data_IF_978474958016
#
_entry.id   IF_978474958016
#
_cell.length_a   1.000
_cell.length_b   1.000
_cell.length_c   1.000
_cell.angle_alpha   90.00
_cell.angle_beta   90.00
_cell.angle_gamma   90.00
#
_symmetry.space_group_name_H-M   'P 1'
#
loop_
_entity.id
_entity.type
_entity.pdbx_description
1 polymer ?
#
# COMPACT_ATOMS: atom_id res chain seq x y z
N UNK A 1 -7.84 -13.10 -4.32
CA UNK A 1 -7.04 -12.87 -3.18
C UNK A 1 -5.96 -13.97 -3.36
N UNK A 2 -4.52 -13.64 -3.97
CA UNK A 2 -3.54 -13.95 -4.40
C UNK A 2 -2.52 -14.14 -2.81
N UNK A 3 -1.80 -15.49 -2.51
CA UNK A 3 -0.55 -15.21 -1.56
C UNK A 3 0.57 -14.34 -2.17
N UNK A 4 1.42 -14.20 -1.41
CA UNK A 4 2.50 -12.97 -1.76
C UNK A 4 3.34 -13.67 -2.45
N UNK A 5 3.88 -12.91 -3.91
CA UNK A 5 4.84 -13.01 -4.18
C UNK A 5 6.42 -13.19 -3.42
N UNK A 6 6.34 -12.97 -2.42
CA UNK A 6 7.67 -12.65 -1.47
C UNK A 6 7.85 -13.93 -0.56
N UNK A 7 7.19 -15.09 -0.74
CA UNK A 7 7.01 -15.99 -0.27
C UNK A 7 8.51 -16.59 -1.05
N UNK A 8 9.30 -17.58 -0.10
CA UNK A 8 10.68 -17.76 -0.03
C UNK A 8 10.40 -20.02 0.21
N UNK A 9 9.30 -19.74 1.31
CA UNK A 9 9.37 -21.43 1.34
C UNK A 9 7.55 -21.39 1.92
N UNK A 10 7.03 -22.89 1.58
CA UNK A 10 5.97 -22.75 1.91
C UNK A 10 5.78 -24.06 2.91
N UNK A 11 4.92 -24.21 3.66
CA UNK A 11 4.38 -25.36 4.62
C UNK A 11 2.85 -25.11 5.30
N UNK A 12 1.66 -25.44 5.23
CA UNK A 12 0.27 -25.41 4.86
C UNK A 12 0.46 -25.96 6.25
N UNK A 13 -0.14 -25.14 7.29
CA UNK A 13 -1.08 -25.91 8.33
C UNK A 13 -2.28 -26.55 8.59
N UNK A 14 -2.68 -27.29 8.62
CA UNK A 14 -4.15 -27.93 8.86
C UNK A 14 -4.86 -26.89 9.59
N UNK A 15 -4.50 -26.47 10.48
CA UNK A 15 -4.94 -25.44 11.57
C UNK A 15 -5.75 -24.00 10.64
N UNK A 16 -6.52 -24.03 10.51
CA UNK A 16 -7.23 -22.76 9.41
C UNK A 16 -8.62 -23.63 9.38
N UNK A 17 -9.44 -21.73 8.92
CA UNK A 17 -10.83 -21.93 8.66
C UNK A 17 -10.86 -21.33 7.39
N UNK A 18 -11.43 -22.41 6.19
CA UNK A 18 -11.57 -22.23 5.00
C UNK A 18 -12.38 -22.27 4.37
N UNK A 19 -13.47 -21.40 3.90
CA UNK A 19 -12.65 -19.73 3.18
C UNK A 19 -12.68 -19.04 4.91
N UNK A 20 -12.11 -18.35 4.66
CA UNK A 20 -12.38 -16.34 5.62
C UNK A 20 -13.97 -16.31 5.11
N UNK A 21 -14.47 -15.78 6.06
CA UNK A 21 -15.91 -14.94 5.84
C UNK A 21 -15.87 -13.71 6.05
N UNK A 22 -14.88 -13.17 5.80
CA UNK A 22 -14.37 -11.09 5.68
C UNK A 22 -13.66 -11.04 4.24
N UNK A 23 -13.38 -9.46 4.18
CA UNK A 23 -12.21 -9.28 3.23
C UNK A 23 -11.44 -9.08 3.93
N UNK A 24 -10.05 -9.09 3.59
CA UNK A 24 -8.80 -8.56 4.21
C UNK A 24 -8.93 -7.20 4.17
N UNK A 25 -8.77 -6.23 5.50
CA UNK A 25 -8.73 -5.40 5.78
C UNK A 25 -7.74 -5.04 6.58
N UNK A 26 -8.14 -6.03 7.91
CA UNK A 26 -6.47 -5.73 8.90
C UNK A 26 -5.36 -6.63 8.86
N UNK A 27 -4.07 -6.19 9.53
CA UNK A 27 -2.85 -6.76 9.92
C UNK A 27 -2.87 -6.96 11.23
N UNK A 28 -2.48 -8.59 11.74
CA UNK A 28 -2.22 -8.90 12.90
C UNK A 28 -0.33 -9.10 13.13
N UNK A 29 0.14 -8.19 14.21
CA UNK A 29 1.81 -8.58 13.83
C UNK A 29 2.08 -9.47 15.32
N UNK A 30 2.49 -10.09 15.35
CA UNK A 30 3.32 -11.40 16.18
C UNK A 30 4.68 -11.84 16.51
N UNK A 31 5.01 -11.91 17.02
CA UNK A 31 6.52 -11.80 17.97
C UNK A 31 6.77 -13.58 17.76
N UNK A 32 7.68 -14.23 17.58
CA UNK A 32 7.77 -16.26 18.11
C UNK A 32 8.16 -16.40 19.58
N UNK A 33 8.73 -15.37 19.89
CA UNK A 33 9.73 -15.50 21.00
C UNK A 33 10.99 -16.57 21.15
N UNK A 34 11.26 -16.67 20.10
CA UNK A 34 12.18 -17.60 20.00
C UNK A 34 13.00 -17.55 18.34
N UNK A 35 14.17 -17.27 18.12
CA UNK A 35 14.43 -16.97 16.84
C UNK A 35 14.58 -18.21 15.86
N UNK A 36 14.73 -18.31 14.75
CA UNK A 36 14.75 -19.23 13.24
C UNK A 36 14.15 -18.51 11.93
N UNK A 37 14.81 -18.99 11.15
CA UNK A 37 14.32 -18.92 9.89
C UNK A 37 12.44 -19.35 9.53
N UNK A 38 11.92 -18.46 8.67
CA UNK A 38 10.58 -18.86 8.21
C UNK A 38 10.64 -20.37 8.24
N UNK A 39 11.31 -21.05 7.63
CA UNK A 39 11.23 -22.70 7.44
C UNK A 39 11.01 -23.24 8.92
N UNK A 40 11.71 -22.83 10.24
CA UNK A 40 11.61 -23.13 11.50
C UNK A 40 10.60 -22.53 12.09
N UNK A 41 10.18 -21.64 11.84
CA UNK A 41 8.63 -21.59 12.26
C UNK A 41 7.43 -22.09 11.60
N UNK A 42 7.66 -22.01 10.41
CA UNK A 42 6.53 -22.82 9.89
C UNK A 42 6.10 -24.56 10.04
N UNK A 43 7.92 -25.19 11.13
CA UNK A 43 8.04 -26.20 11.57
C UNK A 43 7.74 -26.71 13.13
N UNK A 44 7.02 -25.42 13.69
CA UNK A 44 6.70 -26.03 15.17
C UNK A 44 5.46 -26.84 15.07
N UNK A 45 5.29 -27.39 16.05
CA UNK A 45 4.96 -28.50 16.33
C UNK A 45 3.56 -27.98 16.36
N UNK A 46 2.74 -27.11 17.07
CA UNK A 46 1.50 -26.76 16.90
C UNK A 46 1.44 -25.86 15.88
N UNK A 47 1.92 -25.64 14.70
CA UNK A 47 1.58 -25.46 13.22
C UNK A 47 0.91 -26.74 12.42
N UNK A 48 2.04 -27.37 12.80
CA UNK A 48 1.97 -28.70 11.47
C UNK A 48 1.41 -29.80 12.41
N UNK A 49 0.52 -30.24 13.54
CA UNK A 49 -0.27 -30.84 13.90
C UNK A 49 -1.60 -30.49 13.95
N UNK A 50 -2.79 -31.41 13.42
CA UNK A 50 -3.79 -31.28 13.30
C UNK A 50 -4.42 -30.70 15.04
N UNK A 51 -5.25 -29.70 15.03
CA UNK A 51 -5.65 -29.91 16.81
C UNK A 51 -6.76 -28.44 16.63
N UNK A 52 -7.76 -28.95 17.00
CA UNK A 52 -9.55 -28.12 17.13
C UNK A 52 -8.92 -27.25 18.23
N UNK A 53 -8.25 -27.66 19.19
CA UNK A 53 -8.68 -27.18 20.39
C UNK A 53 -7.18 -26.46 20.69
N UNK A 54 -6.33 -27.00 20.43
CA UNK A 54 -4.88 -26.26 21.36
C UNK A 54 -3.68 -25.66 19.68
N UNK A 55 -4.64 -25.90 18.46
CA UNK A 55 -3.34 -25.77 17.24
C UNK A 55 -3.63 -24.27 16.98
N UNK A 56 -2.53 -23.93 16.84
CA UNK A 56 -2.11 -22.32 16.04
C UNK A 56 -1.88 -22.54 14.39
N UNK A 57 -1.62 -21.06 13.97
CA UNK A 57 -1.22 -20.75 12.57
C UNK A 57 -0.82 -19.46 12.28
N UNK A 58 -0.39 -19.02 11.55
CA UNK A 58 -0.43 -17.78 11.01
C UNK A 58 -0.54 -18.05 9.62
N UNK A 59 -0.85 -16.71 8.82
CA UNK A 59 -0.61 -16.48 7.31
C UNK A 59 0.85 -16.61 6.89
N UNK A 60 1.74 -15.69 7.42
CA UNK A 60 2.87 -15.79 6.84
C UNK A 60 3.74 -15.80 8.62
N UNK A 61 5.43 -16.22 8.12
CA UNK A 61 6.13 -16.78 8.60
C UNK A 61 7.19 -15.58 8.36
N UNK A 62 8.08 -14.30 9.13
CA UNK A 62 9.20 -13.76 8.70
C UNK A 62 9.93 -14.45 9.90
N UNK A 63 11.32 -14.90 8.96
CA UNK A 63 12.52 -15.02 9.56
C UNK A 63 13.43 -14.33 10.32
N UNK A 64 14.42 -14.66 11.05
CA UNK A 64 16.06 -13.56 11.37
C UNK A 64 16.78 -13.30 10.28
N UNK A 65 16.58 -14.13 9.68
CA UNK A 65 17.21 -13.84 8.09
C UNK A 65 16.58 -12.89 6.97
N UNK A 66 15.19 -12.64 7.18
CA UNK A 66 14.55 -11.95 6.23
C UNK A 66 13.54 -12.61 5.24
N UNK A 67 13.75 -14.26 5.35
CA UNK A 67 12.88 -15.16 4.83
C UNK A 67 11.61 -15.14 4.96
N UNK A 68 10.87 -15.03 4.01
CA UNK A 68 9.06 -14.96 4.44
C UNK A 68 8.43 -16.34 3.80
N UNK A 69 7.72 -16.94 4.89
CA UNK A 69 7.00 -18.36 5.12
C UNK A 69 5.43 -18.35 4.67
N UNK A 70 5.03 -19.23 4.01
CA UNK A 70 3.47 -19.33 3.73
C UNK A 70 3.25 -20.52 4.89
N UNK A 71 1.98 -20.05 6.08
CA UNK A 71 1.42 -21.19 6.87
C UNK A 71 0.16 -21.62 6.48
N UNK A 72 -0.45 -20.18 5.83
CA UNK A 72 -2.01 -20.58 5.74
C UNK A 72 -2.21 -19.22 4.37
N UNK A 73 -3.02 -19.95 3.60
CA UNK A 73 -3.18 -19.42 2.39
C UNK A 73 -4.36 -17.95 2.42
N UNK A 74 -4.02 -17.06 2.09
CA UNK A 74 -4.46 -15.75 2.35
C UNK A 74 -6.22 -15.52 2.44
N UNK A 75 -6.69 -15.97 1.62
CA UNK A 75 -7.85 -16.98 1.54
C UNK A 75 -8.40 -17.54 2.39
N UNK A 76 -7.72 -18.22 3.36
CA UNK A 76 -8.17 -18.92 4.39
C UNK A 76 -7.85 -18.17 5.69
N UNK A 77 -8.56 -18.22 6.66
CA UNK A 77 -8.53 -17.66 8.42
C UNK A 77 -7.35 -18.61 8.93
N UNK A 78 -6.35 -18.01 9.24
CA UNK A 78 -5.24 -18.69 10.41
C UNK A 78 -5.92 -18.39 11.57
N UNK A 79 -5.57 -19.52 12.81
CA UNK A 79 -5.52 -19.51 14.37
C UNK A 79 -5.04 -19.09 15.15
N UNK A 80 -4.63 -17.70 15.31
CA UNK A 80 -3.54 -16.59 15.70
C UNK A 80 -3.96 -15.56 16.93
N UNK A 81 -4.32 -15.05 16.50
CA UNK A 81 -4.76 -13.92 17.46
C UNK A 81 -5.69 -14.66 18.69
N UNK A 82 -6.17 -15.31 18.80
CA UNK A 82 -7.30 -15.78 20.17
C UNK A 82 -8.75 -15.10 19.86
N UNK A 83 -8.75 -14.18 18.56
CA UNK A 83 -10.15 -13.62 18.14
C UNK A 83 -10.43 -14.43 17.20
N UNK A 84 -11.42 -14.87 16.79
CA UNK A 84 -11.70 -15.53 15.72
C UNK A 84 -12.59 -14.37 14.71
N UNK A 85 -13.00 -13.11 14.92
CA UNK A 85 -13.59 -12.15 14.34
C UNK A 85 -12.27 -11.53 13.39
N UNK A 86 -11.53 -11.09 14.51
CA UNK A 86 -10.03 -10.35 14.13
C UNK A 86 -9.31 -11.29 13.33
N UNK A 87 -9.17 -12.95 13.36
CA UNK A 87 -8.44 -13.34 12.36
C UNK A 87 -9.01 -13.94 10.89
N UNK A 88 -10.75 -13.38 10.90
CA UNK A 88 -11.18 -13.76 9.44
C UNK A 88 -10.65 -12.29 8.75
N UNK A 89 -10.66 -11.08 9.50
CA UNK A 89 -10.43 -9.66 8.34
C UNK A 89 -8.80 -9.60 8.64
N UNK A 90 -8.55 -9.91 9.11
CA UNK A 90 -6.74 -10.16 9.95
C UNK A 90 -6.07 -10.85 8.50
N UNK A 91 -4.39 -10.13 7.95
CA UNK A 91 -3.37 -11.40 7.91
C UNK A 91 -2.65 -11.35 8.77
N UNK A 92 -2.92 -12.33 9.72
CA UNK A 92 -1.64 -12.90 10.64
C UNK A 92 -0.55 -13.35 10.79
N UNK A 93 0.37 -12.50 11.46
CA UNK A 93 2.09 -12.95 10.60
C UNK A 93 2.83 -12.54 11.91
N UNK A 94 4.04 -14.17 12.01
CA UNK A 94 4.94 -14.49 13.24
C UNK A 94 5.95 -13.77 12.69
N UNK A 95 6.85 -12.64 13.03
CA UNK A 95 7.70 -12.31 12.98
C UNK A 95 8.97 -13.16 14.24
N UNK A 96 10.60 -13.50 13.75
CA UNK A 96 11.11 -14.21 14.27
C UNK A 96 11.84 -13.15 15.41
N UNK A 97 11.77 -13.43 16.97
CA UNK A 97 12.37 -12.88 17.80
C UNK A 97 13.32 -13.10 18.37
N UNK A 98 13.94 -12.80 19.58
CA UNK A 98 14.46 -12.75 20.81
C UNK A 98 13.60 -13.66 21.39
N UNK A 99 13.74 -14.42 22.78
CA UNK A 99 13.79 -15.47 23.45
C UNK A 99 13.01 -14.58 24.66
N UNK A 100 14.22 -13.39 25.12
CA UNK A 100 13.94 -12.41 25.95
C UNK A 100 13.56 -11.07 25.54
N UNK A 101 12.63 -10.45 26.79
CA UNK A 101 11.88 -8.93 27.07
C UNK A 101 13.23 -8.32 26.51
N UNK A 102 13.47 -7.12 25.24
CA UNK A 102 11.98 -6.93 24.22
C UNK A 102 11.70 -7.84 23.38
N UNK A 103 12.13 -8.81 23.34
CA UNK A 103 12.22 -9.34 22.09
C UNK A 103 12.50 -8.99 20.41
N UNK A 104 13.56 -8.53 20.73
CA UNK A 104 14.04 -7.82 19.81
C UNK A 104 14.00 -8.92 18.61
N UNK A 105 13.60 -7.80 16.87
CA UNK A 105 13.61 -8.54 16.00
C UNK A 105 14.70 -7.73 14.96
N UNK A 106 15.09 -8.61 14.30
CA UNK A 106 16.65 -8.08 13.59
C UNK A 106 16.21 -7.04 12.32
N UNK A 107 17.06 -6.30 11.87
CA UNK A 107 16.73 -5.44 10.59
C UNK A 107 16.27 -6.19 9.41
N UNK A 108 16.64 -7.49 9.20
CA UNK A 108 16.81 -8.12 7.95
C UNK A 108 14.68 -8.71 7.96
N UNK A 109 15.02 -9.06 9.43
CA UNK A 109 13.17 -9.82 9.61
C UNK A 109 12.31 -8.15 9.80
N UNK A 110 12.89 -7.38 10.24
CA UNK A 110 11.68 -5.93 10.38
C UNK A 110 12.15 -5.51 9.06
N UNK A 111 12.86 -5.23 7.83
CA UNK A 111 13.07 -4.94 6.77
C UNK A 111 11.92 -6.01 5.90
N UNK A 112 11.62 -6.79 5.97
CA UNK A 112 10.88 -8.03 5.23
C UNK A 112 9.28 -8.31 5.43
N UNK A 113 9.68 -7.82 6.71
CA UNK A 113 8.31 -7.26 7.22
C UNK A 113 7.05 -6.17 7.06
N UNK A 114 7.83 -4.99 6.57
CA UNK A 114 7.57 -4.33 5.91
C UNK A 114 7.36 -4.24 4.48
N UNK A 115 8.47 -4.99 3.58
CA UNK A 115 8.03 -5.41 2.34
C UNK A 115 6.84 -6.04 2.20
N UNK A 116 6.47 -7.35 3.01
CA UNK A 116 5.36 -7.70 2.84
C UNK A 116 4.37 -7.58 3.36
N UNK A 117 4.14 -6.62 4.44
CA UNK A 117 2.65 -5.60 4.66
C UNK A 117 2.56 -4.51 3.42
N UNK A 118 3.70 -3.89 2.75
CA UNK A 118 3.20 -3.18 1.47
C UNK A 118 2.59 -4.09 0.52
N UNK A 119 3.21 -5.09 -0.31
CA UNK A 119 2.74 -5.65 -0.98
C UNK A 119 1.33 -6.47 -0.46
N UNK A 120 1.02 -7.22 0.45
CA UNK A 120 -0.65 -7.48 1.14
C UNK A 120 -1.14 -6.38 1.10
N UNK A 121 -0.79 -5.20 1.51
CA UNK A 121 -1.43 -3.79 1.13
C UNK A 121 -2.02 -3.26 -0.12
N UNK A 122 -1.04 -3.71 -1.06
CA UNK A 122 -1.36 -3.00 -2.26
C UNK A 122 -2.17 -4.15 -2.92
N UNK A 123 -2.28 -5.86 -2.99
CA UNK A 123 -3.16 -6.43 -3.36
C UNK A 123 -4.23 -6.13 -2.88
N UNK A 124 -4.77 -6.35 -1.90
CA UNK A 124 -5.84 -6.20 -0.81
C UNK A 124 -6.69 -5.06 -1.03
N UNK A 125 -6.21 -3.94 -1.55
CA UNK A 125 -6.88 -2.18 -1.45
C UNK A 125 -6.71 -1.69 -0.63
N UNK A 126 -5.63 -2.38 0.78
CA UNK A 126 -6.05 -1.20 1.80
C UNK A 126 -4.93 -0.01 1.62
N UNK A 127 -5.45 0.93 1.56
CA UNK A 127 -5.11 2.21 0.92
C UNK A 127 -3.92 2.99 1.73
N UNK A 128 -4.30 2.28 3.51
CA UNK A 128 -2.94 2.91 4.63
C UNK A 128 -3.07 1.36 5.30
N UNK A 129 -2.13 1.85 6.62
CA UNK A 129 -1.87 1.17 7.47
C UNK A 129 -2.39 1.99 8.90
N UNK A 130 -3.17 2.04 9.43
CA UNK A 130 -3.32 3.41 10.63
C UNK A 130 -3.08 2.32 11.83
N UNK A 131 -2.49 2.84 12.60
CA UNK A 131 -2.11 1.97 14.34
C UNK A 131 -2.69 3.17 14.99
N UNK A 132 -3.26 2.59 16.54
CA UNK A 132 -3.57 3.46 17.37
C UNK A 132 -2.79 3.24 18.68
N UNK A 133 -2.52 3.60 19.69
CA UNK A 133 -2.37 3.65 21.10
C UNK A 133 -3.14 3.02 21.96
N UNK A 134 -4.57 3.22 21.47
CA UNK A 134 -5.81 2.38 22.46
C UNK A 134 -6.26 1.63 21.96
N UNK A 135 -6.07 0.63 22.53
CA UNK A 135 -6.73 -0.46 22.06
C UNK A 135 -7.85 -0.67 22.54
N UNK A 136 -8.73 0.44 22.49
CA UNK A 136 -10.26 0.34 21.97
C UNK A 136 -10.34 0.91 20.99
N UNK A 137 -9.75 1.60 20.05
CA UNK A 137 -9.38 1.94 18.79
C UNK A 137 -9.40 0.72 18.16
N UNK A 138 -8.23 0.01 17.93
CA UNK A 138 -7.24 -1.22 17.62
C UNK A 138 -8.67 -2.40 17.65
N UNK A 139 -9.40 -2.36 19.03
CA UNK A 139 -10.25 -3.82 18.20
C UNK A 139 -11.81 -3.33 17.97
N UNK A 140 -11.97 -2.09 17.96
CA UNK A 140 -13.05 -1.51 17.32
C UNK A 140 -12.99 -0.90 15.86
N UNK A 141 -11.90 -0.77 15.24
CA UNK A 141 -11.67 -0.10 14.25
C UNK A 141 -12.10 1.10 14.21
N UNK A 142 -12.09 1.85 15.07
CA UNK A 142 -11.88 3.77 15.12
C UNK A 142 -11.24 4.02 14.45
N UNK A 143 -11.58 5.08 13.90
CA UNK A 143 -10.60 6.08 13.34
C UNK A 143 -10.08 5.88 11.81
N UNK A 144 -10.74 4.03 11.14
CA UNK A 144 -10.16 4.02 10.68
C UNK A 144 -8.99 2.81 10.74
N UNK A 145 -8.75 2.58 12.00
CA UNK A 145 -7.64 1.74 12.87
C UNK A 145 -7.53 0.23 12.15
N UNK A 146 -6.73 -0.50 11.48
CA UNK A 146 -6.49 -1.64 10.60
C UNK A 146 -5.52 -2.45 11.22
N UNK A 147 -4.60 -2.06 12.12
CA UNK A 147 -3.36 -2.78 13.08
C UNK A 147 -3.89 -3.15 14.24
N UNK A 148 -3.95 -4.46 14.38
CA UNK A 148 -3.76 -5.27 15.93
C UNK A 148 -3.24 -5.94 16.57
N UNK A 149 -3.16 -6.59 17.98
CA UNK A 149 -1.94 -6.68 18.43
C UNK A 149 -2.72 -8.66 19.03
N UNK A 150 -1.87 -9.66 19.45
CA UNK A 150 -2.44 -10.57 19.86
C UNK A 150 -2.99 -10.33 21.52
N UNK A 151 -2.17 -9.23 21.88
CA UNK A 151 -2.22 -8.68 23.42
C UNK A 151 -3.80 -7.40 23.24
N UNK A 152 -3.93 -7.19 22.48
CA UNK A 152 -5.49 -6.74 22.50
C UNK A 152 -6.45 -8.06 22.89
N UNK A 153 -6.60 -9.20 22.63
CA UNK A 153 -7.61 -10.34 22.61
C UNK A 153 -6.93 -11.47 23.53
N UNK A 154 -5.87 -11.84 24.06
CA UNK A 154 -5.74 -12.16 25.31
C UNK A 154 -4.52 -11.13 25.97
N UNK A 155 -4.47 -11.80 27.22
CA UNK A 155 -3.14 -11.96 27.93
C UNK A 155 -1.97 -12.32 27.77
N UNK A 156 -1.55 -11.65 27.31
CA UNK A 156 0.07 -12.46 26.09
C UNK A 156 0.93 -10.92 26.05
N UNK A 157 2.09 -11.33 26.22
CA UNK A 157 2.89 -10.18 25.78
C UNK A 157 3.62 -9.82 24.08
N UNK A 158 2.71 -10.83 23.30
CA UNK A 158 2.60 -10.36 21.60
C UNK A 158 2.55 -9.33 21.23
N UNK A 159 3.17 -8.52 20.64
CA UNK A 159 4.23 -9.11 19.74
C UNK A 159 5.69 -8.57 20.22
N UNK A 160 5.42 -8.22 21.75
CA UNK A 160 6.44 -8.06 22.15
C UNK A 160 6.95 -6.62 22.38
N UNK A 161 7.36 -6.19 23.65
CA UNK A 161 7.80 -4.88 23.36
C UNK A 161 8.46 -4.44 22.32
N UNK A 162 9.38 -4.46 22.02
CA UNK A 162 9.77 -3.87 20.50
C UNK A 162 9.04 -3.87 19.27
N UNK A 163 8.33 -4.78 19.01
CA UNK A 163 7.38 -4.58 17.88
C UNK A 163 6.51 -3.91 18.61
N UNK A 164 6.08 -3.66 19.59
CA UNK A 164 4.62 -2.97 20.14
C UNK A 164 4.98 -1.62 19.70
N UNK A 165 6.24 -1.20 20.41
CA UNK A 165 6.83 0.08 19.87
C UNK A 165 6.95 0.72 18.74
N UNK A 166 7.11 0.27 17.65
CA UNK A 166 7.59 0.17 16.46
C UNK A 166 6.15 0.13 15.41
N UNK A 167 4.90 -0.39 15.89
CA UNK A 167 3.69 -0.21 15.28
C UNK A 167 3.38 1.12 14.40
N UNK A 168 3.58 1.74 15.28
CA UNK A 168 3.63 3.35 14.47
C UNK A 168 4.34 3.85 13.14
N UNK A 169 5.69 3.04 13.76
CA UNK A 169 7.06 3.20 12.44
C UNK A 169 6.52 2.14 11.26
N UNK A 170 6.00 1.43 11.82
CA UNK A 170 5.96 0.56 10.70
C UNK A 170 4.93 0.98 9.60
N UNK A 171 3.74 1.28 10.12
CA UNK A 171 2.59 1.54 9.43
C UNK A 171 3.02 2.79 8.75
N UNK A 172 3.70 3.55 9.27
CA UNK A 172 4.38 5.16 8.35
C UNK A 172 5.63 4.32 7.26
N UNK A 173 6.20 3.58 7.46
CA UNK A 173 6.97 2.85 6.35
C UNK A 173 6.32 2.40 5.70
N UNK A 174 5.11 1.81 5.58
CA UNK A 174 4.54 0.96 5.18
C UNK A 174 3.09 2.07 3.84
N UNK A 175 2.84 2.59 4.68
CA UNK A 175 2.26 4.21 4.01
C UNK A 175 3.02 4.94 3.13
N UNK A 176 4.44 5.30 3.77
CA UNK A 176 5.28 5.75 2.32
C UNK A 176 5.38 5.28 1.25
N UNK A 177 5.67 4.27 1.26
CA UNK A 177 5.77 3.24 -0.02
C UNK A 177 5.08 2.52 -0.84
N UNK A 178 3.11 2.86 -0.12
CA UNK A 178 2.17 2.96 -1.23
C UNK A 178 1.88 3.75 -1.88
N UNK A 179 2.67 5.25 -0.90
CA UNK A 179 1.96 6.66 -1.69
C UNK A 179 3.17 6.77 -3.17
N UNK A 180 4.57 6.14 -2.69
CA UNK A 180 6.02 6.45 -3.67
C UNK A 180 5.62 5.28 -4.89
N UNK A 181 4.53 4.09 -4.41
CA UNK A 181 4.51 3.32 -5.20
C UNK A 181 2.80 3.56 -6.51
N UNK A 182 2.28 4.99 -6.03
CA UNK A 182 0.95 5.32 -7.10
C UNK A 182 1.71 6.01 -8.12
N UNK A 183 2.39 4.94 -9.00
CA UNK A 183 3.00 5.36 -10.75
C UNK A 183 1.68 6.13 -11.25
N UNK A 184 1.45 7.11 -12.09
CA UNK A 184 0.38 7.58 -12.87
C UNK A 184 0.62 6.86 -13.71
N UNK A 185 -0.82 6.22 -14.32
CA UNK A 185 -0.27 4.94 -16.16
C UNK A 185 -0.48 6.24 -17.00
N UNK A 186 0.48 6.28 -17.94
CA UNK A 186 0.50 7.10 -19.09
C UNK A 186 -0.86 7.02 -19.72
N UNK A 187 -2.31 6.11 -19.51
CA UNK A 187 -3.39 6.55 -19.55
C UNK A 187 -3.79 7.47 -18.64
N UNK A 188 -3.51 7.17 -17.35
CA UNK A 188 -3.92 8.38 -16.55
C UNK A 188 -3.13 10.06 -16.57
N UNK A 189 -2.41 10.07 -17.01
CA UNK A 189 -1.44 10.88 -17.52
C UNK A 189 -1.76 11.91 -18.19
N UNK A 190 -2.43 11.23 -19.30
CA UNK A 190 -3.24 11.33 -20.93
C UNK A 190 -4.87 11.91 -20.73
N UNK A 191 -5.57 11.28 -19.75
CA UNK A 191 -6.72 11.63 -19.01
C UNK A 191 -6.59 12.85 -18.31
N UNK A 192 -5.91 13.19 -17.50
CA UNK A 192 -5.18 14.34 -16.62
C UNK A 192 -5.51 15.47 -17.88
N UNK A 193 -4.14 15.32 -18.62
CA UNK A 193 -4.17 16.43 -19.60
C UNK A 193 -4.70 16.67 -20.36
N UNK A 194 -5.94 15.72 -20.56
CA UNK A 194 -7.12 16.19 -21.55
C UNK A 194 -8.25 16.96 -20.78
N UNK A 195 -8.43 16.76 -19.09
CA UNK A 195 -8.88 17.47 -18.37
C UNK A 195 -8.44 19.15 -18.74
N UNK A 196 -7.30 19.12 -18.30
CA UNK A 196 -6.73 20.38 -18.27
C UNK A 196 -6.82 21.17 -19.57
N UNK A 197 -6.51 20.23 -20.42
CA UNK A 197 -6.37 21.50 -21.76
C UNK A 197 -8.02 21.79 -22.14
N UNK A 198 -9.06 21.05 -21.61
CA UNK A 198 -10.50 21.61 -21.65
C UNK A 198 -11.06 22.45 -20.95
N UNK A 199 -10.36 22.50 -19.71
CA UNK A 199 -10.63 23.62 -19.29
C UNK A 199 -9.82 25.07 -19.57
N UNK A 200 -8.51 24.75 -20.07
CA UNK A 200 -8.19 25.90 -20.35
C UNK A 200 -8.59 26.66 -21.72
N UNK A 201 -9.59 25.77 -22.47
CA UNK A 201 -10.24 25.86 -23.68
C UNK A 201 -11.73 27.22 -23.43
N UNK A 202 -12.26 26.49 -22.26
CA UNK A 202 -13.16 27.18 -21.62
C UNK A 202 -12.71 28.35 -20.79
N UNK A 203 -11.86 28.45 -20.96
CA UNK A 203 -11.32 30.41 -19.86
C UNK A 203 -11.33 31.26 -20.88
N UNK A 204 -12.34 32.24 -20.37
CA UNK A 204 -12.11 33.74 -21.04
C UNK A 204 -10.33 34.36 -21.26
N UNK A 205 -10.57 35.33 -22.16
CA UNK A 205 -9.21 36.02 -22.39
C UNK A 205 -8.50 36.62 -21.09
N UNK A 206 -7.91 36.13 -20.76
CA UNK A 206 -6.47 36.96 -20.11
C UNK A 206 -6.69 38.41 -20.10
N UNK A 207 -7.08 39.44 -18.57
CA UNK A 207 -6.50 40.63 -18.60
C UNK A 207 -5.47 41.44 -19.62
N UNK A 208 -4.59 40.71 -19.51
CA UNK A 208 -3.56 41.49 -20.47
C UNK A 208 -3.57 40.96 -22.54
N UNK A 209 -4.44 40.35 -22.35
CA UNK A 209 -4.45 39.80 -24.35
C UNK A 209 -6.11 39.82 -24.56
N UNK A 210 -6.74 40.45 -23.44
CA UNK A 210 -7.95 40.71 -24.08
C UNK A 210 -8.44 41.79 -25.01
N UNK A 211 -7.34 43.01 -25.00
CA UNK A 211 -7.72 44.35 -26.33
C UNK A 211 -6.95 43.51 -27.55
N UNK A 212 -5.78 42.57 -27.47
CA UNK A 212 -5.66 42.04 -28.55
C UNK A 212 -6.53 41.01 -29.50
N UNK A 213 -7.17 40.14 -28.55
CA UNK A 213 -7.92 39.11 -28.57
C UNK A 213 -9.13 39.28 -29.56
N UNK A 214 -9.76 40.77 -28.57
CA UNK A 214 -10.98 41.23 -28.98
C UNK A 214 -10.85 41.71 -30.55
N UNK A 215 -9.55 42.68 -30.86
CA UNK A 215 -9.34 42.88 -31.93
C UNK A 215 -9.01 41.54 -33.30
N UNK A 216 -8.71 40.51 -33.17
CA UNK A 216 -7.73 39.55 -33.85
C UNK A 216 -9.69 39.09 -34.47
N UNK A 217 -10.56 38.80 -32.99
CA UNK A 217 -11.97 38.09 -33.55
C UNK A 217 -12.68 38.84 -34.12
N UNK A 218 -12.89 40.29 -34.13
CA UNK A 218 -12.90 41.22 -35.23
C UNK A 218 -12.57 41.33 -36.19
N UNK A 219 -11.26 40.94 -36.68
CA UNK A 219 -10.80 40.76 -38.00
C UNK A 219 -10.52 39.70 -38.79
N UNK A 220 -11.50 38.63 -37.91
CA UNK A 220 -11.43 37.19 -38.63
C UNK A 220 -10.63 36.28 -38.12
N UNK A 221 -9.31 36.91 -37.86
CA UNK A 221 -8.23 35.67 -37.98
C UNK A 221 -8.51 34.48 -36.71
N UNK A 222 -9.45 35.36 -35.57
CA UNK A 222 -9.20 33.99 -34.57
C UNK A 222 -10.98 33.84 -34.71
N UNK A 223 -11.77 32.62 -34.14
CA UNK A 223 -13.01 32.19 -34.11
C UNK A 223 -13.97 32.79 -32.75
N UNK A 224 -12.96 33.18 -32.28
CA UNK A 224 -13.34 33.79 -30.53
C UNK A 224 -13.19 32.36 -29.56
N UNK A 225 -13.00 31.50 -30.12
CA UNK A 225 -13.08 30.22 -28.82
C UNK A 225 -11.89 30.40 -28.37
N UNK A 226 -11.77 29.16 -27.11
CA UNK A 226 -10.25 28.75 -26.41
C UNK A 226 -9.22 29.63 -26.47
N UNK A 227 -9.14 31.08 -26.06
CA UNK A 227 -7.93 32.11 -26.14
C UNK A 227 -7.03 31.18 -25.35
N UNK A 228 -7.06 30.69 -24.27
CA UNK A 228 -5.96 29.81 -23.59
C UNK A 228 -5.74 28.88 -24.18
N UNK A 229 -5.95 28.03 -25.17
CA UNK A 229 -5.67 27.16 -25.75
C UNK A 229 -3.74 26.62 -25.79
N UNK A 230 -3.25 26.00 -25.72
CA UNK A 230 -1.59 26.28 -26.30
C UNK A 230 -1.86 26.00 -27.92
N UNK A 231 -0.53 27.07 -27.88
CA UNK A 231 -0.38 27.29 -29.68
C UNK A 231 0.82 25.92 -29.50
N UNK A 232 1.36 25.02 -30.63
CA UNK A 232 2.43 24.37 -30.84
C UNK A 232 3.71 25.48 -31.24
N UNK A 233 4.78 24.61 -31.13
CA UNK A 233 5.85 25.59 -32.05
C UNK A 233 5.85 25.25 -33.78
N UNK A 234 5.54 24.64 -34.22
CA UNK A 234 5.22 24.17 -35.61
C UNK A 234 4.13 25.35 -35.91
N UNK A 235 2.89 25.01 -35.02
CA UNK A 235 1.92 26.56 -35.49
C UNK A 235 2.62 27.61 -35.71
N UNK A 236 3.14 27.97 -34.41
CA UNK A 236 3.79 29.21 -34.27
C UNK A 236 4.82 29.85 -35.11
N UNK A 237 5.62 28.78 -35.71
CA UNK A 237 6.63 28.80 -36.57
C UNK A 237 5.75 28.94 -38.16
N UNK A 238 4.52 28.65 -38.51
CA UNK A 238 3.61 28.71 -39.62
C UNK A 238 3.51 30.24 -39.70
N UNK A 239 2.82 30.81 -38.79
CA UNK A 239 2.23 31.62 -38.21
C UNK A 239 3.20 33.36 -38.58
N UNK A 240 4.78 32.69 -37.62
CA UNK A 240 5.57 33.79 -38.29
C UNK A 240 5.95 33.92 -39.47
N UNK A 241 6.10 32.82 -40.77
CA UNK A 241 6.66 32.38 -41.78
C UNK A 241 5.43 33.52 -42.87
N UNK A 242 4.27 32.91 -42.54
CA UNK A 242 3.37 33.82 -43.20
C UNK A 242 3.37 35.43 -43.04
N UNK A 243 3.61 35.74 -41.65
CA UNK A 243 3.63 37.16 -41.63
C UNK A 243 4.90 38.02 -41.79
N UNK A 244 6.07 36.77 -42.55
CA UNK A 244 7.24 37.50 -43.31
C UNK A 244 8.26 38.02 -41.89
N UNK A 245 7.80 37.55 -40.44
CA UNK A 245 8.86 37.39 -39.55
C UNK A 245 9.67 36.39 -39.25
N UNK A 246 9.85 35.22 -40.07
CA UNK A 246 11.04 34.81 -40.31
C UNK A 246 12.21 35.76 -41.58
N UNK A 247 13.12 35.20 -41.00
CA UNK A 247 14.29 35.99 -41.90
C UNK A 247 14.42 35.09 -43.28
N UNK A 248 14.46 35.71 -44.52
CA UNK A 248 14.58 35.13 -45.88
C UNK A 248 15.93 34.33 -45.73
N UNK A 249 16.22 32.94 -46.54
CA UNK A 249 17.06 32.06 -46.08
C UNK A 249 18.01 32.49 -46.43
N UNK A 250 19.20 32.35 -45.71
CA UNK A 250 20.14 33.36 -45.63
C UNK A 250 21.10 32.76 -44.27
N UNK A 251 21.85 31.96 -44.04
CA UNK A 251 22.69 31.63 -42.69
C UNK A 251 22.57 30.46 -42.52
#
# INVERSE_FOLDING_TARGET
MSNSPLVTCTRLSPNRTSPRNHAIDTITIHCTAGQGTARQILNMSHFTGYDPDNGASCNYAVGEDGSIGLCVDERDRSWCSSDRENDHRAITIEVSSEAVSPYKVTEKALAALIDLLTDICGRNGIKSLVWSNSKADRVNHRGGCNMTCHRDFAAKACPGDYLYALEGDIAAAVNKRLEEGEEVTQEQFNAMMEVYLTQQREKESSSWSKEAWERAEAAGVFDGTAPQAPLSREQAALVLDRLGLLPDGGG
#
